data_IF_512218560661
#
_entry.id   IF_512218560661
#
_cell.length_a   1.000
_cell.length_b   1.000
_cell.length_c   1.000
_cell.angle_alpha   90.00
_cell.angle_beta   90.00
_cell.angle_gamma   90.00
#
_symmetry.space_group_name_H-M   'P 1'
#
loop_
_entity.id
_entity.type
_entity.pdbx_description
1 polymer ?
#
# COMPACT_ATOMS: atom_id res chain seq x y z
N UNK A 1 11.21 11.13 30.90
CA UNK A 1 10.34 10.29 32.02
C UNK A 1 9.65 8.72 31.74
N UNK A 2 9.70 8.24 31.58
CA UNK A 2 9.87 6.58 32.70
C UNK A 2 11.02 5.18 32.54
N UNK A 3 11.63 5.49 32.18
CA UNK A 3 12.96 4.48 31.81
C UNK A 3 12.66 3.95 33.11
N UNK A 4 13.27 4.54 34.02
CA UNK A 4 13.53 3.82 35.85
C UNK A 4 11.87 3.06 36.25
N UNK A 5 11.08 3.44 35.71
CA UNK A 5 9.34 3.17 36.08
C UNK A 5 9.46 1.69 35.94
N UNK A 6 9.90 1.59 34.75
CA UNK A 6 9.81 0.40 33.65
C UNK A 6 10.88 -0.84 34.13
N UNK A 7 12.03 -0.02 34.14
CA UNK A 7 13.04 -1.06 35.02
C UNK A 7 13.05 -1.50 36.21
N UNK A 8 12.16 -0.73 37.17
CA UNK A 8 11.60 -0.79 38.72
C UNK A 8 10.50 -2.17 38.30
N UNK A 9 9.47 -2.09 37.37
CA UNK A 9 8.36 -3.25 36.90
C UNK A 9 8.62 -4.13 36.27
N UNK A 10 10.02 -4.30 35.62
CA UNK A 10 11.54 -4.96 35.25
C UNK A 10 11.62 -6.07 36.08
N UNK A 11 12.24 -5.67 36.88
CA UNK A 11 12.97 -6.05 38.52
C UNK A 11 11.80 -6.70 39.20
N UNK A 12 10.98 -6.01 39.22
CA UNK A 12 9.92 -6.49 40.32
C UNK A 12 9.45 -7.81 40.30
N UNK A 13 8.96 -8.03 38.60
CA UNK A 13 7.97 -9.27 37.69
C UNK A 13 9.14 -10.01 37.68
N UNK A 14 10.60 -9.95 37.77
CA UNK A 14 11.45 -10.91 37.39
C UNK A 14 11.99 -11.57 39.00
N UNK A 15 11.71 -10.66 39.72
CA UNK A 15 11.30 -11.10 41.41
C UNK A 15 10.45 -12.15 41.88
N UNK A 16 9.22 -11.91 41.22
CA UNK A 16 7.95 -12.80 41.40
C UNK A 16 8.25 -13.99 40.58
N UNK A 17 8.51 -13.85 39.30
CA UNK A 17 9.08 -15.04 38.39
C UNK A 17 10.04 -15.96 39.22
N UNK A 18 10.79 -15.59 39.97
CA UNK A 18 12.07 -16.03 40.75
C UNK A 18 11.58 -16.75 42.19
N UNK A 19 10.86 -16.05 42.82
CA UNK A 19 10.07 -16.22 43.83
C UNK A 19 9.06 -17.55 43.70
N UNK A 20 8.15 -17.50 42.73
CA UNK A 20 7.52 -18.51 42.31
C UNK A 20 7.96 -19.80 42.01
N UNK A 21 9.70 -19.43 41.07
CA UNK A 21 10.14 -20.86 41.23
C UNK A 21 10.65 -21.72 42.21
N UNK A 22 10.90 -20.57 43.80
CA UNK A 22 11.21 -21.21 44.85
C UNK A 22 10.03 -21.79 45.87
N UNK A 23 8.71 -21.44 45.30
CA UNK A 23 7.89 -22.03 46.18
C UNK A 23 7.36 -23.51 45.48
N UNK A 24 7.90 -24.03 44.16
CA UNK A 24 6.91 -24.71 43.37
C UNK A 24 8.09 -25.79 43.76
N UNK A 25 7.66 -27.03 45.00
CA UNK A 25 8.16 -27.89 45.33
C UNK A 25 8.53 -28.75 43.97
N UNK A 26 9.61 -28.93 43.91
CA UNK A 26 10.58 -29.91 42.98
C UNK A 26 9.44 -30.31 41.43
N UNK A 27 10.16 -29.85 40.35
CA UNK A 27 10.91 -30.83 38.89
C UNK A 27 9.74 -30.38 38.00
N UNK A 28 9.57 -29.27 37.34
CA UNK A 28 10.19 -28.64 36.17
C UNK A 28 10.39 -27.48 35.72
N UNK A 29 12.44 -28.22 35.00
CA UNK A 29 12.61 -27.29 34.44
C UNK A 29 12.23 -26.78 32.83
N UNK A 30 11.05 -27.43 32.62
CA UNK A 30 10.49 -27.19 31.58
C UNK A 30 9.42 -26.11 31.57
N UNK A 31 8.78 -25.79 32.80
CA UNK A 31 7.78 -24.66 33.33
C UNK A 31 8.66 -23.18 33.20
N UNK A 32 9.90 -23.68 33.71
CA UNK A 32 11.14 -22.82 33.80
C UNK A 32 11.21 -21.91 32.44
N UNK A 33 11.90 -22.81 31.43
CA UNK A 33 12.39 -22.57 29.97
C UNK A 33 11.02 -21.93 29.64
N UNK A 34 9.72 -22.20 29.77
CA UNK A 34 8.66 -21.77 29.15
C UNK A 34 7.96 -20.37 29.31
N UNK A 35 8.32 -20.32 30.94
CA UNK A 35 8.34 -18.82 31.27
C UNK A 35 9.12 -17.90 30.70
N UNK A 36 10.60 -17.98 30.45
CA UNK A 36 11.08 -17.46 30.07
C UNK A 36 11.47 -16.98 28.78
N UNK A 37 10.93 -18.39 27.62
CA UNK A 37 10.67 -18.10 26.39
C UNK A 37 9.56 -17.05 26.05
N UNK A 38 8.60 -16.93 26.86
CA UNK A 38 7.17 -16.23 26.44
C UNK A 38 7.44 -14.68 27.01
N UNK A 39 8.07 -14.59 27.84
CA UNK A 39 8.96 -13.40 28.55
C UNK A 39 10.02 -12.03 27.72
N UNK A 40 10.69 -13.56 27.12
CA UNK A 40 11.56 -12.94 25.77
C UNK A 40 10.74 -12.31 24.86
N UNK A 41 9.74 -13.35 23.86
CA UNK A 41 8.99 -12.99 23.42
C UNK A 41 7.90 -12.01 23.12
N UNK A 42 7.55 -11.61 24.54
CA UNK A 42 6.70 -10.77 25.15
C UNK A 42 7.41 -9.01 25.08
N UNK A 43 8.43 -9.40 26.20
CA UNK A 43 9.45 -7.92 26.06
C UNK A 43 9.48 -7.47 24.07
N UNK A 44 10.25 -8.47 23.43
CA UNK A 44 10.06 -7.84 21.86
C UNK A 44 9.17 -7.40 21.34
N UNK A 45 7.90 -8.33 21.23
CA UNK A 45 6.67 -7.87 20.55
C UNK A 45 6.27 -6.27 21.30
N UNK A 46 6.17 -5.73 22.68
CA UNK A 46 6.43 -4.38 22.81
C UNK A 46 7.08 -3.84 22.64
N UNK A 47 8.23 -4.51 22.69
CA UNK A 47 9.58 -2.82 22.65
C UNK A 47 9.18 -2.55 20.57
N UNK A 48 9.26 -3.21 19.98
CA UNK A 48 9.18 -3.10 18.68
C UNK A 48 7.79 -2.25 18.63
N UNK A 49 6.79 -2.56 18.92
CA UNK A 49 5.17 -1.87 18.78
C UNK A 49 5.67 -0.07 19.29
N UNK A 50 6.40 -0.71 20.59
CA UNK A 50 6.92 1.14 21.33
C UNK A 50 7.60 2.00 20.89
N UNK A 51 8.73 1.68 20.76
CA UNK A 51 9.98 2.28 20.65
C UNK A 51 10.37 2.58 19.12
N UNK A 52 9.43 2.20 17.73
CA UNK A 52 9.63 2.26 16.56
C UNK A 52 11.13 2.36 15.89
N UNK A 53 12.44 1.92 16.72
CA UNK A 53 13.77 1.49 16.68
C UNK A 53 14.04 0.16 16.31
N UNK A 54 14.80 -0.61 15.00
CA UNK A 54 14.93 -2.18 14.86
C UNK A 54 15.91 -2.27 15.97
N UNK A 55 15.71 -2.88 17.28
CA UNK A 55 16.80 -3.46 17.90
C UNK A 55 17.13 -4.68 17.39
N UNK A 56 18.12 -4.74 16.30
CA UNK A 56 18.21 -6.63 15.79
C UNK A 56 19.32 -6.63 16.52
N UNK A 57 20.14 -6.22 17.25
CA UNK A 57 21.18 -6.60 17.94
C UNK A 57 20.71 -7.34 19.51
N UNK A 58 19.54 -6.57 19.96
CA UNK A 58 18.94 -7.32 21.34
C UNK A 58 18.13 -8.28 21.13
N UNK A 59 17.39 -8.26 19.74
CA UNK A 59 16.76 -9.43 19.06
C UNK A 59 17.94 -10.68 18.48
N UNK A 60 18.95 -10.40 18.60
CA UNK A 60 19.79 -11.17 17.87
C UNK A 60 20.15 -12.32 19.17
N UNK A 61 20.63 -11.52 20.41
CA UNK A 61 21.12 -11.57 21.57
C UNK A 61 20.18 -12.54 22.71
N UNK A 62 19.11 -11.99 22.62
CA UNK A 62 17.53 -13.21 22.97
C UNK A 62 17.10 -14.52 22.57
N UNK A 63 17.36 -14.49 21.34
CA UNK A 63 17.23 -15.57 20.39
C UNK A 63 18.40 -16.31 20.42
N UNK A 64 19.78 -16.02 20.56
CA UNK A 64 20.58 -17.05 20.84
C UNK A 64 20.63 -17.73 22.31
N UNK A 65 20.35 -16.50 23.66
CA UNK A 65 20.15 -17.24 24.56
C UNK A 65 19.06 -17.86 24.99
N UNK A 66 17.63 -17.94 24.05
CA UNK A 66 16.64 -18.87 23.96
C UNK A 66 16.91 -20.17 23.48
N UNK A 67 18.01 -20.21 22.61
CA UNK A 67 18.17 -21.46 21.87
C UNK A 67 19.02 -21.79 22.80
N UNK A 68 19.66 -21.77 23.34
CA UNK A 68 20.61 -22.38 24.20
C UNK A 68 19.65 -23.25 25.39
N UNK A 69 19.11 -21.97 26.43
CA UNK A 69 17.88 -22.91 27.18
C UNK A 69 17.17 -24.04 26.37
N UNK A 70 16.65 -23.97 25.16
CA UNK A 70 15.95 -24.81 24.24
C UNK A 70 17.22 -26.13 24.22
N UNK A 71 18.21 -26.03 23.98
CA UNK A 71 18.70 -26.97 23.52
C UNK A 71 19.32 -28.04 25.07
N UNK A 72 19.49 -26.79 25.83
CA UNK A 72 19.35 -27.26 27.48
C UNK A 72 18.22 -28.51 28.17
N UNK A 73 17.33 -28.12 27.50
CA UNK A 73 15.47 -28.37 27.91
C UNK A 73 16.19 -29.98 26.97
N UNK A 74 16.12 -30.12 25.75
CA UNK A 74 16.08 -31.26 24.63
C UNK A 74 17.01 -32.29 25.40
N UNK A 75 18.55 -31.69 26.02
CA UNK A 75 19.62 -32.47 26.70
C UNK A 75 19.34 -33.29 27.71
N UNK A 76 18.82 -32.61 28.61
CA UNK A 76 17.84 -33.18 29.67
C UNK A 76 17.05 -33.97 29.87
N UNK A 77 16.42 -33.74 28.48
CA UNK A 77 15.49 -34.79 28.31
C UNK A 77 16.00 -36.29 27.77
N UNK A 78 17.49 -36.02 27.10
CA UNK A 78 17.83 -37.18 26.52
C UNK A 78 18.38 -37.91 27.38
N UNK A 79 19.03 -37.53 28.79
CA UNK A 79 19.45 -38.06 29.89
C UNK A 79 17.67 -38.85 30.87
N UNK A 80 16.70 -38.45 30.53
CA UNK A 80 15.78 -38.87 31.23
C UNK A 80 15.42 -39.94 30.42
N UNK A 81 15.16 -41.43 30.43
CA UNK A 81 14.42 -42.29 30.00
C UNK A 81 13.41 -43.00 30.53
N UNK A 82 12.90 -41.98 31.66
CA UNK A 82 11.55 -42.87 32.41
C UNK A 82 10.74 -41.83 32.05
N UNK A 83 10.92 -40.49 31.81
CA UNK A 83 9.87 -39.92 31.65
C UNK A 83 8.94 -39.72 30.72
N UNK A 84 8.98 -40.93 29.81
CA UNK A 84 8.33 -41.12 28.51
C UNK A 84 7.87 -42.46 28.57
N UNK A 85 8.30 -43.46 29.69
CA UNK A 85 7.61 -45.20 29.74
C UNK A 85 6.63 -45.79 29.66
N UNK A 86 5.85 -44.84 30.63
CA UNK A 86 4.70 -44.53 31.17
C UNK A 86 3.48 -45.07 30.28
N UNK A 87 3.77 -46.25 29.69
CA UNK A 87 2.79 -46.86 28.37
C UNK A 87 1.33 -47.40 28.78
N UNK A 88 1.21 -47.29 30.01
CA UNK A 88 -0.06 -48.28 30.65
C UNK A 88 -1.29 -46.93 30.86
N UNK A 89 -1.02 -45.53 30.47
CA UNK A 89 -2.20 -44.65 30.32
C UNK A 89 -2.21 -43.75 29.27
N UNK A 90 -2.24 -44.30 27.97
CA UNK A 90 -1.99 -43.12 26.16
C UNK A 90 -2.20 -41.88 26.62
N UNK A 91 -2.44 -41.24 27.48
CA UNK A 91 -2.30 -39.92 27.54
C UNK A 91 -1.33 -39.36 28.08
N UNK A 92 -0.24 -39.70 28.73
CA UNK A 92 1.14 -39.41 28.54
C UNK A 92 1.99 -39.37 27.50
N UNK A 93 1.93 -39.93 26.47
CA UNK A 93 2.69 -40.51 25.73
C UNK A 93 2.45 -39.15 24.46
N UNK A 94 1.39 -38.49 24.23
CA UNK A 94 0.31 -37.65 23.82
C UNK A 94 1.09 -36.69 23.91
N UNK A 95 1.29 -36.11 25.52
CA UNK A 95 1.82 -34.54 25.58
C UNK A 95 3.26 -34.59 25.47
N UNK A 96 4.23 -35.94 25.64
CA UNK A 96 5.33 -35.70 24.65
C UNK A 96 5.92 -35.42 23.85
N UNK A 97 5.03 -35.76 23.04
CA UNK A 97 5.25 -35.84 21.48
C UNK A 97 4.96 -34.26 21.28
N UNK A 98 3.77 -33.76 21.60
CA UNK A 98 3.52 -32.22 21.54
C UNK A 98 4.39 -31.26 22.09
N UNK A 99 5.35 -31.45 23.50
CA UNK A 99 6.28 -30.75 23.65
C UNK A 99 7.43 -31.03 22.81
N UNK A 100 8.08 -31.79 22.25
CA UNK A 100 8.62 -32.10 20.92
C UNK A 100 8.69 -31.71 20.28
N UNK A 101 7.21 -31.64 19.00
CA UNK A 101 6.82 -30.77 18.28
C UNK A 101 7.15 -29.11 18.20
N UNK A 102 6.68 -28.87 19.24
CA UNK A 102 6.79 -27.54 20.09
C UNK A 102 8.01 -27.33 19.90
N UNK A 103 9.10 -27.77 20.73
CA UNK A 103 10.44 -27.63 20.74
C UNK A 103 11.09 -27.59 19.56
N UNK A 104 10.77 -28.45 18.67
CA UNK A 104 11.37 -28.58 17.26
C UNK A 104 10.73 -27.37 17.00
N UNK A 105 9.74 -26.91 16.35
CA UNK A 105 9.38 -25.65 15.87
C UNK A 105 9.56 -24.43 16.31
N UNK A 106 9.69 -24.28 17.74
CA UNK A 106 10.20 -23.43 18.13
C UNK A 106 11.65 -22.62 17.90
N UNK A 107 12.50 -24.63 17.93
CA UNK A 107 13.88 -24.17 17.55
C UNK A 107 14.06 -23.54 15.97
N UNK A 108 12.82 -24.07 15.05
CA UNK A 108 12.88 -23.67 13.26
C UNK A 108 12.18 -22.18 13.92
N UNK A 109 11.48 -21.37 14.48
CA UNK A 109 11.54 -20.21 14.38
C UNK A 109 12.69 -19.46 14.89
N UNK A 110 13.18 -19.53 15.84
CA UNK A 110 14.77 -19.08 16.42
C UNK A 110 16.04 -19.06 15.07
N UNK A 111 16.01 -20.05 14.90
CA UNK A 111 16.76 -20.20 13.32
C UNK A 111 16.10 -19.05 12.42
N UNK A 112 15.23 -19.09 12.27
CA UNK A 112 14.44 -18.36 11.26
C UNK A 112 14.41 -16.52 11.69
N UNK A 113 14.55 -16.17 12.95
CA UNK A 113 14.19 -14.86 13.75
C UNK A 113 16.02 -14.46 13.37
N UNK A 114 17.09 -15.40 13.50
CA UNK A 114 18.64 -15.48 13.46
C UNK A 114 18.99 -14.99 12.32
N UNK A 115 18.32 -15.47 11.38
CA UNK A 115 18.53 -15.24 9.65
C UNK A 115 17.61 -14.65 8.77
N UNK A 116 16.68 -14.14 9.23
CA UNK A 116 15.78 -13.04 8.66
C UNK A 116 15.06 -14.20 7.39
N UNK A 117 14.80 -13.21 6.30
CA UNK A 117 13.84 -13.90 5.21
C UNK A 117 15.13 -14.60 4.57
N UNK A 118 15.58 -15.50 4.93
CA UNK A 118 16.47 -16.63 4.14
C UNK A 118 16.12 -17.61 3.77
N UNK A 119 14.76 -17.78 4.59
CA UNK A 119 14.57 -19.49 4.82
C UNK A 119 14.00 -19.64 3.05
N UNK A 120 13.74 -19.34 2.00
CA UNK A 120 13.39 -20.00 0.87
C UNK A 120 14.75 -20.43 0.46
N UNK A 121 15.87 -20.03 0.54
CA UNK A 121 17.49 -20.53 0.14
C UNK A 121 18.37 -21.53 0.81
N UNK A 122 17.17 -21.92 1.59
CA UNK A 122 18.12 -23.07 2.56
C UNK A 122 18.28 -24.43 1.38
N UNK A 123 17.61 -24.60 0.73
CA UNK A 123 17.91 -25.59 -0.38
C UNK A 123 18.54 -25.08 -1.59
N UNK A 124 19.52 -24.29 -1.39
CA UNK A 124 20.55 -23.38 -2.64
C UNK A 124 21.19 -22.36 -1.34
N UNK A 125 21.65 -22.47 -0.45
CA UNK A 125 22.49 -21.95 0.05
C UNK A 125 23.75 -21.17 -0.85
N UNK A 126 24.20 -19.69 -0.70
CA UNK A 126 25.08 -19.10 -1.88
C UNK A 126 26.21 -18.51 -0.85
N UNK A 127 26.28 -18.84 0.54
CA UNK A 127 26.91 -18.05 1.66
C UNK A 127 27.53 -18.96 2.87
N UNK A 128 28.47 -18.91 3.57
CA UNK A 128 29.50 -19.41 4.20
C UNK A 128 28.02 -19.56 5.86
N UNK A 129 27.35 -18.20 5.66
CA UNK A 129 26.47 -18.01 7.03
C UNK A 129 25.04 -19.09 6.68
N UNK A 130 25.31 -19.15 5.39
CA UNK A 130 23.76 -19.66 5.09
C UNK A 130 23.74 -21.40 4.98
N UNK A 131 25.38 -21.98 4.59
CA UNK A 131 26.04 -22.68 5.24
C UNK A 131 25.80 -23.69 6.49
N UNK A 132 26.18 -22.65 7.24
CA UNK A 132 26.17 -23.51 9.05
C UNK A 132 24.67 -23.29 8.89
N UNK A 133 23.76 -22.44 8.72
CA UNK A 133 22.74 -23.05 9.09
C UNK A 133 22.07 -23.50 9.28
N UNK A 134 22.32 -24.26 7.30
CA UNK A 134 21.35 -25.64 6.91
C UNK A 134 21.50 -26.37 7.92
N UNK A 135 23.26 -26.94 8.33
CA UNK A 135 23.97 -27.30 8.81
C UNK A 135 23.12 -27.48 10.40
N UNK A 136 23.07 -26.80 11.11
CA UNK A 136 22.59 -26.10 12.50
C UNK A 136 20.89 -27.14 12.46
N UNK A 137 20.37 -26.37 11.32
CA UNK A 137 19.17 -26.83 11.02
C UNK A 137 18.76 -28.19 11.18
N UNK A 138 19.77 -29.15 10.34
CA UNK A 138 19.77 -30.24 9.88
C UNK A 138 19.83 -30.87 11.23
N UNK A 139 21.10 -30.35 12.20
CA UNK A 139 21.82 -30.91 12.96
C UNK A 139 20.73 -31.04 14.29
N UNK A 140 19.87 -30.08 14.91
CA UNK A 140 18.46 -29.40 15.37
C UNK A 140 17.24 -30.56 14.86
N UNK A 141 17.57 -30.98 13.80
CA UNK A 141 16.64 -31.70 13.50
C UNK A 141 16.69 -33.32 13.64
N UNK A 142 17.71 -33.69 13.10
CA UNK A 142 18.07 -35.33 13.92
C UNK A 142 18.12 -35.24 15.13
N UNK A 143 18.94 -34.52 15.93
CA UNK A 143 18.80 -34.20 17.69
C UNK A 143 16.99 -34.76 17.79
N UNK A 144 16.18 -33.91 17.75
CA UNK A 144 15.13 -33.69 17.70
C UNK A 144 14.23 -35.04 17.20
N UNK A 145 14.29 -35.50 16.41
CA UNK A 145 13.99 -36.85 15.68
C UNK A 145 14.98 -38.08 16.46
N UNK A 146 15.89 -38.09 16.52
CA UNK A 146 16.54 -39.31 17.55
C UNK A 146 15.59 -39.26 18.61
N UNK A 147 15.40 -38.30 19.80
CA UNK A 147 14.85 -38.50 20.46
C UNK A 147 13.28 -38.86 20.81
N UNK A 148 12.87 -38.24 19.71
CA UNK A 148 11.23 -38.38 19.23
C UNK A 148 11.00 -40.38 19.20
N UNK A 149 12.76 -40.96 17.98
CA UNK A 149 12.45 -42.63 18.08
C UNK A 149 13.00 -43.35 19.12
N UNK A 150 13.88 -42.43 19.77
CA UNK A 150 14.19 -43.44 21.07
C UNK A 150 13.32 -43.71 22.28
N UNK A 151 11.74 -42.51 22.48
CA UNK A 151 11.32 -42.27 23.18
C UNK A 151 10.10 -42.40 23.08
N UNK A 152 8.94 -42.72 22.06
CA UNK A 152 8.06 -42.69 21.13
C UNK A 152 7.68 -43.48 20.53
N UNK A 153 6.79 -44.62 20.71
CA UNK A 153 6.17 -45.60 20.42
C UNK A 153 5.50 -45.39 18.77
N UNK A 154 5.88 -46.56 18.17
CA UNK A 154 5.46 -46.46 16.29
C UNK A 154 3.71 -45.89 16.64
N UNK A 155 2.76 -46.78 17.75
CA UNK A 155 1.40 -46.53 17.64
C UNK A 155 1.20 -45.14 18.52
N UNK A 156 1.56 -44.59 19.59
CA UNK A 156 1.73 -43.60 19.82
C UNK A 156 1.57 -42.12 19.05
N UNK A 157 2.98 -42.45 18.27
CA UNK A 157 2.96 -41.22 17.17
C UNK A 157 2.11 -41.18 15.79
N UNK A 158 1.41 -42.55 15.52
CA UNK A 158 0.34 -42.60 14.70
C UNK A 158 -0.67 -41.76 15.09
N UNK A 159 -1.12 -42.30 16.30
CA UNK A 159 -2.21 -41.82 17.25
C UNK A 159 -2.46 -40.59 17.26
N UNK A 160 -1.38 -39.74 17.33
CA UNK A 160 -0.90 -38.26 17.83
C UNK A 160 -1.22 -37.94 16.83
N UNK A 161 -0.56 -37.56 15.01
CA UNK A 161 -0.60 -37.63 14.03
C UNK A 161 -1.59 -37.09 12.96
N UNK A 162 -2.63 -38.18 13.30
CA UNK A 162 -3.70 -38.19 12.62
C UNK A 162 -4.67 -37.14 12.71
N UNK A 163 -5.34 -36.87 14.04
CA UNK A 163 -5.88 -35.59 14.34
C UNK A 163 -5.36 -34.07 13.98
N UNK A 164 -3.81 -34.39 14.11
CA UNK A 164 -2.84 -33.05 12.93
C UNK A 164 -3.51 -32.80 11.71
N UNK A 165 -3.06 -33.75 10.96
CA UNK A 165 -3.21 -34.28 9.60
C UNK A 165 -4.69 -33.72 9.54
N UNK A 166 -5.74 -34.40 9.81
CA UNK A 166 -7.08 -33.99 9.48
C UNK A 166 -7.70 -32.62 10.09
N UNK A 167 -6.74 -32.35 11.43
CA UNK A 167 -7.33 -31.07 12.09
C UNK A 167 -6.83 -29.62 10.91
N UNK A 168 -5.14 -29.54 11.35
CA UNK A 168 -4.42 -28.62 10.44
C UNK A 168 -3.69 -29.03 9.27
N UNK A 169 -3.50 -29.69 9.20
CA UNK A 169 -2.84 -30.44 7.97
C UNK A 169 -3.84 -29.98 7.11
N UNK A 170 -4.98 -30.64 6.54
CA UNK A 170 -5.68 -30.23 5.09
C UNK A 170 -6.08 -28.87 5.29
N UNK A 171 -6.54 -28.23 6.35
CA UNK A 171 -6.80 -26.47 5.95
C UNK A 171 -5.59 -25.35 5.66
N UNK A 172 -4.13 -26.07 6.21
CA UNK A 172 -2.97 -25.20 5.88
C UNK A 172 -2.94 -25.72 4.09
N UNK A 173 -3.21 -27.07 4.11
CA UNK A 173 -3.01 -27.09 2.23
C UNK A 173 -3.58 -27.01 1.65
N UNK A 174 -4.98 -26.53 1.73
CA UNK A 174 -5.86 -25.87 1.28
C UNK A 174 -5.55 -24.44 1.23
N UNK A 175 -5.03 -23.79 2.31
CA UNK A 175 -4.56 -22.08 2.31
C UNK A 175 -3.84 -22.01 1.18
N UNK A 176 -2.54 -23.35 1.42
CA UNK A 176 -1.68 -23.08 0.79
C UNK A 176 -1.67 -23.38 -0.91
N UNK A 177 -2.31 -24.49 -1.21
CA UNK A 177 -2.74 -24.56 -3.01
C UNK A 177 -3.75 -22.99 -3.05
N UNK A 178 -4.55 -22.88 -2.57
CA UNK A 178 -5.19 -21.30 -2.89
C UNK A 178 -4.35 -20.53 -2.78
N UNK A 179 -3.67 -20.44 -1.69
CA UNK A 179 -2.16 -19.38 -2.21
C UNK A 179 -1.22 -19.29 -3.66
N UNK A 180 -1.41 -20.66 -3.30
CA UNK A 180 -0.47 -21.14 -4.29
C UNK A 180 -0.83 -21.15 -5.83
N UNK A 181 -2.19 -21.02 -5.50
CA UNK A 181 -2.90 -20.86 -7.21
C UNK A 181 -3.00 -19.45 -7.53
N UNK A 182 -3.69 -18.64 -6.67
CA UNK A 182 -3.42 -17.36 -6.50
C UNK A 182 -2.25 -16.27 -6.95
N UNK A 183 -1.22 -17.14 -6.59
CA UNK A 183 0.51 -16.71 -6.80
C UNK A 183 0.40 -17.59 -8.27
N UNK A 184 0.35 -18.48 -8.65
CA UNK A 184 0.73 -18.35 -9.98
C UNK A 184 -0.45 -17.76 -10.96
N UNK A 185 -1.82 -17.56 -10.78
CA UNK A 185 -2.28 -17.10 -11.60
C UNK A 185 -1.98 -15.62 -11.77
N UNK A 186 -1.47 -14.79 -10.48
CA UNK A 186 -1.05 -13.59 -10.27
C UNK A 186 0.57 -13.15 -10.91
N UNK A 187 1.15 -14.37 -11.52
CA UNK A 187 2.80 -14.55 -11.66
C UNK A 187 2.57 -13.93 -13.35
N UNK A 188 1.59 -14.66 -14.13
CA UNK A 188 1.63 -13.71 -15.54
C UNK A 188 1.91 -12.25 -15.65
N UNK A 189 0.52 -11.42 -15.28
CA UNK A 189 0.15 -10.30 -14.35
C UNK A 189 1.64 -9.66 -13.72
N UNK A 190 2.02 -9.90 -12.90
CA UNK A 190 3.18 -9.33 -12.39
C UNK A 190 4.83 -9.54 -13.41
N UNK A 191 4.80 -10.56 -14.29
CA UNK A 191 5.68 -10.46 -15.28
C UNK A 191 5.58 -9.15 -16.11
N UNK A 192 4.17 -9.08 -16.89
CA UNK A 192 3.62 -8.29 -17.80
C UNK A 192 4.23 -7.02 -17.33
N UNK A 193 3.96 -6.87 -16.06
CA UNK A 193 3.55 -5.06 -15.45
C UNK A 193 5.38 -4.96 -15.65
N UNK A 194 6.15 -6.26 -14.71
CA UNK A 194 7.66 -5.53 -14.68
C UNK A 194 8.21 -5.55 -15.96
N UNK A 195 7.68 -6.44 -17.14
CA UNK A 195 8.28 -6.22 -18.79
C UNK A 195 7.95 -4.61 -18.84
N UNK A 196 6.48 -3.95 -18.91
CA UNK A 196 6.45 -2.87 -19.30
C UNK A 196 7.35 -1.69 -18.86
N UNK A 197 7.51 -1.95 -17.08
CA UNK A 197 7.93 -1.22 -16.52
C UNK A 197 9.54 -0.82 -16.97
N UNK A 198 10.23 -1.96 -17.43
CA UNK A 198 11.89 -2.65 -17.98
C UNK A 198 11.20 -1.42 -19.78
N UNK A 199 10.27 -1.95 -20.21
CA UNK A 199 10.17 -0.99 -21.54
C UNK A 199 10.35 -0.08 -21.50
N UNK A 200 9.32 0.89 -20.65
CA UNK A 200 9.07 1.92 -20.22
C UNK A 200 10.55 3.22 -19.82
N UNK A 201 11.56 2.04 -18.86
CA UNK A 201 12.40 2.48 -18.13
C UNK A 201 13.51 2.75 -19.50
N UNK A 202 13.54 1.82 -20.69
CA UNK A 202 14.44 1.58 -21.86
C UNK A 202 14.25 2.92 -22.77
N UNK A 203 13.21 3.50 -22.53
CA UNK A 203 12.95 4.78 -23.49
C UNK A 203 13.67 5.79 -22.71
N UNK A 204 14.60 6.07 -23.89
CA UNK A 204 15.47 7.78 -23.41
C UNK A 204 14.80 8.80 -23.38
N UNK A 205 15.04 10.30 -22.68
CA UNK A 205 14.10 10.92 -22.30
C UNK A 205 13.78 11.65 -23.87
N UNK A 206 14.80 11.29 -25.04
CA UNK A 206 14.10 11.84 -26.26
C UNK A 206 13.29 11.60 -27.16
N UNK A 207 13.20 9.73 -26.65
CA UNK A 207 11.80 9.19 -27.31
C UNK A 207 10.79 9.57 -26.61
N UNK A 208 10.74 9.38 -25.34
CA UNK A 208 9.62 10.22 -24.80
C UNK A 208 9.06 11.33 -25.16
N UNK A 209 9.51 12.54 -25.03
CA UNK A 209 9.55 13.88 -25.53
C UNK A 209 9.32 13.91 -27.20
N UNK A 210 9.74 12.92 -27.85
CA UNK A 210 9.21 12.35 -29.01
C UNK A 210 7.57 12.03 -29.02
N UNK A 211 7.43 11.08 -28.45
CA UNK A 211 5.69 10.20 -28.04
C UNK A 211 4.89 11.70 -27.80
N UNK A 212 5.28 12.08 -27.04
CA UNK A 212 4.54 13.71 -25.83
C UNK A 212 4.31 14.43 -26.92
N UNK A 213 5.33 14.66 -27.90
CA UNK A 213 5.01 15.84 -29.03
C UNK A 213 4.33 14.88 -30.46
N UNK A 214 3.90 13.84 -30.64
CA UNK A 214 2.96 12.93 -31.09
C UNK A 214 1.54 13.32 -30.64
N UNK A 215 1.73 13.25 -29.14
CA UNK A 215 -0.03 12.78 -28.90
C UNK A 215 -0.66 14.41 -28.71
N UNK A 216 0.46 15.32 -28.36
CA UNK A 216 -0.12 16.91 -28.85
C UNK A 216 -0.56 17.03 -30.35
N UNK A 217 0.32 16.95 -30.91
CA UNK A 217 -0.25 17.38 -32.32
C UNK A 217 -1.09 16.09 -33.06
N UNK A 218 -1.85 14.80 -32.47
CA UNK A 218 -2.52 14.31 -32.93
C UNK A 218 -4.11 14.87 -31.83
N UNK A 219 -3.91 15.66 -30.80
CA UNK A 219 -4.80 16.76 -29.44
C UNK A 219 -5.39 17.76 -31.21
N UNK A 220 -4.20 18.45 -31.73
CA UNK A 220 -4.17 19.42 -32.44
C UNK A 220 -5.12 19.31 -33.58
N UNK A 221 -5.55 18.05 -34.09
CA UNK A 221 -6.42 17.33 -35.07
C UNK A 221 -7.83 17.95 -34.47
N UNK A 222 -8.10 17.72 -33.52
CA UNK A 222 -10.16 17.62 -32.96
C UNK A 222 -10.34 18.51 -32.12
N UNK A 223 -11.50 18.15 -31.36
CA UNK A 223 -11.46 18.64 -30.14
C UNK A 223 -10.65 18.05 -29.16
N UNK A 224 -9.63 18.48 -27.99
CA UNK A 224 -9.33 18.31 -26.80
C UNK A 224 -9.64 18.71 -25.70
N UNK A 225 -8.64 17.65 -24.84
CA UNK A 225 -8.62 18.65 -23.36
C UNK A 225 -6.94 18.80 -22.88
N UNK A 226 -7.38 19.18 -21.34
CA UNK A 226 -5.66 19.50 -20.75
C UNK A 226 -5.70 18.01 -19.76
N UNK A 227 -4.87 17.43 -20.03
CA UNK A 227 -4.24 16.25 -19.03
C UNK A 227 -3.23 16.94 -18.08
N UNK A 228 -2.91 17.36 -17.23
CA UNK A 228 -2.09 17.45 -16.12
C UNK A 228 -1.29 16.23 -15.72
N UNK A 229 -0.16 16.43 -15.73
CA UNK A 229 0.71 15.14 -14.41
C UNK A 229 1.55 15.64 -14.03
N UNK A 230 1.82 15.27 -12.36
CA UNK A 230 2.86 15.76 -11.38
C UNK A 230 4.32 15.46 -12.30
N UNK A 231 4.99 16.35 -12.18
CA UNK A 231 6.20 16.65 -12.28
C UNK A 231 6.68 16.57 -10.72
N UNK A 232 8.04 16.33 -10.31
CA UNK A 232 8.74 16.35 -9.28
C UNK A 232 8.34 17.66 -8.56
N UNK A 233 9.48 17.95 -7.67
CA UNK A 233 9.27 18.72 -6.51
C UNK A 233 9.28 20.12 -7.37
N UNK A 234 8.04 20.93 -7.69
CA UNK A 234 7.47 22.21 -8.49
C UNK A 234 8.98 23.21 -8.10
N UNK A 235 8.87 23.21 -9.23
CA UNK A 235 9.91 25.36 -9.07
C UNK A 235 9.53 25.62 -8.48
N UNK A 236 10.07 26.57 -7.36
CA UNK A 236 8.99 27.62 -6.40
C UNK A 236 8.26 28.60 -7.18
N UNK A 237 7.53 28.87 -8.13
CA UNK A 237 6.69 29.31 -9.04
C UNK A 237 5.13 29.57 -8.50
N UNK A 238 5.35 30.05 -7.09
CA UNK A 238 4.26 29.85 -6.68
C UNK A 238 2.71 30.34 -7.40
N UNK A 239 2.62 30.59 -8.56
CA UNK A 239 1.49 30.91 -9.54
C UNK A 239 1.06 29.56 -10.27
N UNK A 240 1.99 28.48 -10.73
CA UNK A 240 1.99 27.66 -11.20
C UNK A 240 1.10 26.52 -10.38
N UNK A 241 0.15 25.34 -11.32
CA UNK A 241 -0.79 24.96 -11.01
C UNK A 241 -0.25 23.29 -10.01
N UNK A 242 -0.55 23.28 -8.95
CA UNK A 242 0.19 22.17 -8.40
C UNK A 242 -1.21 21.56 -7.26
N UNK A 243 -1.29 20.65 -6.67
CA UNK A 243 -1.32 19.60 -5.82
C UNK A 243 -0.99 19.39 -4.33
N UNK A 244 -1.54 19.68 -3.12
CA UNK A 244 -1.42 19.97 -2.15
C UNK A 244 -0.10 21.24 -1.78
N UNK A 245 0.16 20.97 -0.27
CA UNK A 245 1.17 22.77 -0.07
C UNK A 245 0.14 23.75 0.15
N UNK A 246 1.03 24.48 0.39
CA UNK A 246 0.41 25.84 0.61
C UNK A 246 -0.95 26.32 -0.67
N UNK A 247 -1.96 27.49 -0.21
CA UNK A 247 -2.21 27.87 -1.67
C UNK A 247 -2.29 29.50 -1.67
N UNK A 248 -2.36 29.68 -2.83
CA UNK A 248 -2.42 31.18 -3.25
C UNK A 248 -4.04 31.84 -3.06
N UNK A 249 -4.33 32.31 -2.02
CA UNK A 249 -5.52 32.95 -1.47
C UNK A 249 -6.19 34.42 -1.82
N UNK A 250 -7.16 35.12 -2.71
CA UNK A 250 -7.33 36.11 -2.09
C UNK A 250 -8.10 36.17 -0.42
N UNK A 251 -8.16 37.72 -0.08
CA UNK A 251 -8.39 37.86 1.05
C UNK A 251 -9.39 37.73 1.88
N UNK A 252 -10.58 37.42 1.12
CA UNK A 252 -11.91 37.00 1.20
C UNK A 252 -12.21 35.76 0.92
N UNK A 253 -11.35 35.25 0.61
CA UNK A 253 -11.44 33.53 0.35
C UNK A 253 -11.25 32.97 1.83
N UNK A 254 -11.90 32.35 2.58
CA UNK A 254 -11.90 31.83 4.27
C UNK A 254 -11.08 30.05 3.30
N UNK A 255 -10.43 29.40 4.44
CA UNK A 255 -9.93 28.09 4.31
C UNK A 255 -10.79 27.46 5.14
N UNK A 256 -11.70 26.36 4.31
CA UNK A 256 -13.06 25.51 4.37
C UNK A 256 -12.95 24.37 5.76
N UNK A 257 -13.54 24.47 6.69
CA UNK A 257 -13.35 23.88 7.70
C UNK A 257 -15.17 22.99 8.01
N UNK A 258 -14.53 21.43 8.46
CA UNK A 258 -15.80 20.46 8.67
C UNK A 258 -16.41 20.97 9.59
N UNK A 259 -17.68 20.46 9.82
CA UNK A 259 -19.06 21.00 10.88
C UNK A 259 -18.04 20.36 12.57
N UNK A 260 -16.83 19.48 12.42
CA UNK A 260 -16.44 19.23 13.78
C UNK A 260 -15.09 20.56 13.89
N UNK A 261 -14.55 21.10 13.26
CA UNK A 261 -14.23 22.45 13.22
C UNK A 261 -12.69 21.89 12.72
N UNK A 262 -12.16 20.67 11.76
CA UNK A 262 -10.73 20.10 11.35
C UNK A 262 -11.16 21.07 9.98
N UNK A 263 -10.22 21.38 9.44
CA UNK A 263 -9.60 22.01 8.27
C UNK A 263 -9.69 21.10 7.19
N UNK A 264 -10.33 21.81 6.66
CA UNK A 264 -9.93 20.76 5.09
C UNK A 264 -8.82 21.17 4.66
N UNK A 265 -8.56 19.67 3.37
CA UNK A 265 -7.06 19.42 3.17
C UNK A 265 -6.94 19.84 1.58
N UNK A 266 -6.35 20.63 1.29
CA UNK A 266 -5.62 21.07 0.23
C UNK A 266 -5.45 20.07 -1.13
N UNK A 267 -6.40 20.15 -2.20
CA UNK A 267 -6.56 19.31 -3.31
C UNK A 267 -5.41 19.73 -4.35
N UNK A 268 -6.12 20.85 -4.77
CA UNK A 268 -5.71 21.04 -6.33
C UNK A 268 -5.41 22.88 -6.19
N UNK A 269 -4.73 23.34 -7.02
CA UNK A 269 -4.87 24.70 -7.21
C UNK A 269 -4.38 25.27 -8.60
N UNK A 270 -5.14 25.12 -10.03
CA UNK A 270 -5.25 25.21 -10.86
C UNK A 270 -5.69 26.34 -11.12
N UNK A 271 -5.12 27.33 -12.06
CA UNK A 271 -5.29 28.37 -13.10
C UNK A 271 -5.60 27.83 -14.21
N UNK A 272 -6.82 27.76 -14.96
CA UNK A 272 -7.62 27.43 -16.15
C UNK A 272 -7.34 27.93 -17.23
N UNK A 273 -7.08 27.23 -18.10
CA UNK A 273 -6.48 27.60 -19.42
C UNK A 273 -7.62 27.75 -20.53
N UNK A 274 -7.00 28.55 -21.32
CA UNK A 274 -8.16 28.53 -22.87
C UNK A 274 -8.31 27.35 -23.62
N UNK A 275 -8.63 26.49 -23.46
CA UNK A 275 -9.25 25.31 -23.96
C UNK A 275 -10.92 25.32 -22.91
N UNK A 276 -11.39 26.50 -21.75
CA UNK A 276 -11.91 26.73 -21.72
C UNK A 276 -12.37 28.11 -21.98
N UNK A 277 -13.79 28.11 -22.32
CA UNK A 277 -14.58 29.19 -22.95
C UNK A 277 -14.14 30.37 -22.19
N UNK A 278 -14.27 31.98 -22.43
CA UNK A 278 -14.32 33.48 -21.12
C UNK A 278 -15.83 32.64 -20.50
N UNK A 279 -15.28 33.12 -19.20
CA UNK A 279 -14.23 34.49 -18.30
C UNK A 279 -13.20 33.02 -17.96
N UNK A 280 -13.69 31.59 -18.08
CA UNK A 280 -12.45 30.74 -17.29
C UNK A 280 -11.20 30.71 -17.74
N UNK A 281 -10.47 31.13 -18.60
CA UNK A 281 -9.23 31.39 -18.65
C UNK A 281 -8.34 32.83 -18.03
N UNK A 282 -9.29 33.30 -17.57
CA UNK A 282 -9.12 34.58 -16.61
C UNK A 282 -8.66 34.42 -15.11
N UNK A 283 -9.34 32.92 -14.75
CA UNK A 283 -9.80 32.23 -13.28
C UNK A 283 -8.79 31.13 -12.79
N UNK A 284 -9.19 31.42 -11.40
CA UNK A 284 -8.12 30.37 -10.84
C UNK A 284 -9.48 29.34 -9.99
N UNK A 285 -9.10 27.96 -9.71
CA UNK A 285 -9.89 26.92 -9.12
C UNK A 285 -8.86 26.56 -8.23
N UNK A 286 -9.37 26.55 -6.42
CA UNK A 286 -9.17 25.82 -6.00
C UNK A 286 -10.25 25.13 -4.93
N UNK A 287 -9.77 23.67 -5.26
CA UNK A 287 -10.36 22.80 -4.55
C UNK A 287 -9.76 22.03 -3.06
N UNK A 288 -10.82 21.74 -2.19
CA UNK A 288 -10.16 21.55 -1.07
C UNK A 288 -10.76 19.74 -0.78
N UNK A 289 -10.30 19.33 0.16
CA UNK A 289 -11.34 17.86 0.46
C UNK A 289 -11.86 18.24 1.95
N UNK A 290 -13.16 17.79 2.30
CA UNK A 290 -13.33 17.68 4.03
C UNK A 290 -13.14 15.97 4.08
N UNK A 291 -12.46 15.39 4.72
CA UNK A 291 -12.58 13.89 4.86
C UNK A 291 -13.59 13.44 5.35
N UNK A 292 -13.78 14.45 6.36
CA UNK A 292 -15.01 13.84 7.80
C UNK A 292 -16.67 14.04 7.35
N UNK A 293 -16.60 14.62 6.68
CA UNK A 293 -17.70 14.66 5.70
C UNK A 293 -17.85 13.96 3.92
N UNK A 294 -16.38 13.74 4.00
CA UNK A 294 -16.59 12.74 2.47
C UNK A 294 -16.97 14.11 1.14
N UNK A 295 -16.81 15.31 1.79
CA UNK A 295 -17.09 16.37 0.50
C UNK A 295 -15.75 16.86 -0.16
N UNK A 296 -15.80 17.51 -1.25
CA UNK A 296 -14.94 18.46 -2.23
C UNK A 296 -15.75 19.86 -2.13
N UNK A 297 -15.15 21.25 -1.57
CA UNK A 297 -15.05 22.11 -1.78
C UNK A 297 -14.48 22.72 -2.56
N UNK A 298 -15.30 23.65 -3.52
CA UNK A 298 -14.33 24.69 -4.97
C UNK A 298 -14.78 26.55 -4.62
N UNK A 299 -13.59 27.16 -4.59
CA UNK A 299 -13.56 28.40 -5.05
C UNK A 299 -12.69 29.19 -6.23
N UNK A 300 -13.90 29.79 -6.93
CA UNK A 300 -12.67 30.11 -7.92
C UNK A 300 -12.52 31.64 -7.62
N UNK A 301 -11.58 32.29 -8.28
CA UNK A 301 -11.18 33.54 -8.02
C UNK A 301 -10.21 34.47 -9.67
N UNK A 302 -10.18 35.68 -9.59
CA UNK A 302 -9.53 36.20 -10.80
C UNK A 302 -8.14 35.76 -10.55
N UNK A 303 -7.13 35.42 -12.06
CA UNK A 303 -5.99 35.10 -11.54
C UNK A 303 -4.96 36.68 -11.22
N UNK A 304 -5.57 37.74 -11.30
CA UNK A 304 -4.83 39.24 -11.22
C UNK A 304 -5.16 39.50 -9.67
N UNK A 305 -6.00 39.02 -9.00
CA UNK A 305 -6.95 38.72 -7.34
C UNK A 305 -5.09 38.87 -6.86
N UNK A 306 -5.06 39.90 -5.57
CA UNK A 306 -3.93 40.23 -4.71
C UNK A 306 -4.49 38.89 -3.79
N UNK A 307 -3.18 37.91 -3.93
CA UNK A 307 -3.80 36.94 -2.99
C UNK A 307 -2.36 36.76 -2.24
N UNK A 308 -2.49 36.41 -1.24
CA UNK A 308 -1.72 35.96 -0.26
C UNK A 308 -1.30 34.33 -0.11
N UNK A 309 0.18 34.01 0.06
CA UNK A 309 0.18 32.35 0.20
C UNK A 309 -0.77 31.96 1.45
N UNK A 310 -0.92 30.90 2.09
CA UNK A 310 -1.66 30.34 3.20
C UNK A 310 -1.20 29.14 2.80
N UNK A 311 -0.92 29.03 4.39
CA UNK A 311 -0.12 27.36 4.53
C UNK A 311 -1.34 26.23 5.19
N UNK A 312 -1.38 25.43 5.00
CA UNK A 312 -2.55 24.49 5.73
C UNK A 312 -3.01 24.47 7.18
N UNK A 313 -3.95 25.01 7.32
CA UNK A 313 -4.02 25.16 9.05
C UNK A 313 -3.92 23.57 9.69
N UNK A 314 -3.01 23.28 10.80
CA UNK A 314 -2.66 22.11 11.54
C UNK A 314 -4.23 21.86 12.25
N UNK A 315 -4.12 20.24 11.84
CA UNK A 315 -5.17 19.69 12.01
C UNK A 315 -5.24 19.33 13.99
N UNK A 316 -6.26 19.41 14.57
CA UNK A 316 -6.52 18.89 16.09
C UNK A 316 -6.87 17.39 16.40
N UNK A 317 -7.36 16.41 15.19
CA UNK A 317 -6.92 15.34 15.46
C UNK A 317 -6.51 14.33 14.76
N UNK A 318 -5.74 13.04 15.60
CA UNK A 318 -4.57 12.64 15.23
C UNK A 318 -5.45 10.95 14.57
N UNK A 319 -5.74 10.95 13.50
CA UNK A 319 -6.85 9.97 13.07
C UNK A 319 -6.02 9.23 11.59
N UNK A 320 -5.24 10.83 10.89
CA UNK A 320 -5.43 11.13 9.16
C UNK A 320 -3.52 12.10 9.35
N UNK A 321 -2.52 11.35 9.05
CA UNK A 321 -1.27 12.38 8.33
C UNK A 321 -2.15 12.05 7.36
N UNK A 322 -1.69 13.62 6.37
CA UNK A 322 -0.31 14.36 6.26
C UNK A 322 -0.85 15.71 5.82
N UNK A 323 0.28 16.69 5.76
CA UNK A 323 0.12 17.56 4.67
C UNK A 323 0.23 17.11 3.29
N UNK A 324 -0.30 16.89 2.53
CA UNK A 324 0.26 16.71 0.99
C UNK A 324 1.16 17.57 0.12
N UNK A 325 2.23 16.60 -0.18
CA UNK A 325 3.71 17.41 -0.30
C UNK A 325 3.26 18.10 -1.94
N UNK A 326 3.83 19.41 -2.32
CA UNK A 326 3.37 20.40 -2.93
C UNK A 326 3.79 19.67 -3.77
N UNK A 327 3.48 19.16 -5.33
CA UNK A 327 3.77 18.91 -6.67
C UNK A 327 3.24 19.82 -7.96
N UNK A 328 3.83 19.70 -8.49
CA UNK A 328 3.71 20.64 -9.88
C UNK A 328 2.83 19.99 -10.51
N UNK A 329 2.42 20.77 -11.45
CA UNK A 329 1.34 20.11 -12.33
C UNK A 329 2.16 20.28 -13.94
N UNK A 330 2.06 19.74 -15.05
CA UNK A 330 2.41 20.01 -15.80
C UNK A 330 1.36 19.71 -17.23
N UNK A 331 0.97 20.66 -18.05
CA UNK A 331 -0.35 19.99 -19.43
C UNK A 331 0.62 19.66 -20.03
N UNK A 332 -0.70 18.73 -20.63
CA UNK A 332 -0.91 18.04 -21.65
C UNK A 332 -1.68 17.77 -22.81
N UNK A 333 -1.88 18.69 -24.20
CA UNK A 333 -2.70 18.61 -24.84
C UNK A 333 -3.11 16.96 -25.11
N UNK A 334 -4.58 16.36 -24.63
CA UNK A 334 -4.89 14.71 -25.21
C UNK A 334 -6.38 15.26 -26.08
N UNK A 335 -6.23 14.23 -27.46
CA UNK A 335 -7.63 14.17 -27.88
C UNK A 335 -8.51 14.08 -26.99
N UNK A 336 -9.69 14.71 -27.08
CA UNK A 336 -10.81 14.69 -26.06
C UNK A 336 -11.77 13.14 -26.46
N UNK A 337 -12.34 12.17 -25.57
CA UNK A 337 -13.30 11.16 -25.76
C UNK A 337 -14.47 12.01 -26.11
N UNK A 338 -15.12 11.95 -27.40
CA UNK A 338 -16.19 11.92 -27.42
C UNK A 338 -17.10 10.71 -27.65
N UNK A 339 -17.66 10.67 -26.45
CA UNK A 339 -18.87 9.62 -26.45
C UNK A 339 -19.61 9.86 -27.11
N UNK A 340 -20.22 9.49 -28.25
CA UNK A 340 -21.58 9.44 -29.58
C UNK A 340 -22.70 9.14 -28.79
N UNK A 341 -23.25 9.76 -28.11
CA UNK A 341 -24.71 8.93 -27.11
C UNK A 341 -25.53 8.39 -28.24
N UNK A 342 -25.07 8.51 -29.42
CA UNK A 342 -26.19 8.34 -30.61
C UNK A 342 -26.05 6.56 -31.09
N UNK A 343 -24.72 6.18 -30.22
CA UNK A 343 -24.41 4.72 -30.81
C UNK A 343 -24.00 4.06 -29.53
N UNK A 344 -24.57 4.08 -28.16
CA UNK A 344 -24.69 2.92 -27.18
C UNK A 344 -25.19 2.02 -27.20
N UNK A 345 -24.81 1.33 -28.30
CA UNK A 345 -25.24 -0.15 -28.58
C UNK A 345 -24.51 -1.07 -27.24
N UNK A 346 -25.85 -1.52 -26.37
CA UNK A 346 -25.32 -2.48 -25.25
C UNK A 346 -24.19 -3.73 -25.17
N UNK A 347 -23.11 -3.57 -26.00
CA UNK A 347 -22.56 -4.28 -26.21
C UNK A 347 -21.25 -4.60 -24.82
N UNK A 348 -21.82 -5.86 -24.21
CA UNK A 348 -21.30 -6.39 -22.52
C UNK A 348 -19.99 -5.86 -22.35
N UNK A 349 -19.43 -5.93 -23.54
CA UNK A 349 -17.72 -6.24 -23.73
C UNK A 349 -17.16 -4.45 -23.74
N UNK A 350 -17.69 -3.73 -23.15
CA UNK A 350 -17.26 -1.67 -23.43
C UNK A 350 -16.14 -2.13 -22.67
N UNK A 351 -15.30 -2.20 -23.79
CA UNK A 351 -13.71 -1.59 -23.32
C UNK A 351 -13.81 -0.29 -23.43
N UNK A 352 -14.10 0.36 -22.15
CA UNK A 352 -13.86 1.97 -21.59
C UNK A 352 -12.54 2.52 -22.49
N UNK A 353 -13.03 3.16 -23.68
CA UNK A 353 -12.43 3.61 -24.35
C UNK A 353 -11.32 4.87 -23.52
N UNK A 354 -10.32 4.44 -23.14
CA UNK A 354 -8.97 5.25 -22.49
C UNK A 354 -8.06 5.91 -23.51
N UNK A 355 -7.90 7.06 -23.24
CA UNK A 355 -7.01 7.98 -23.97
C UNK A 355 -5.91 7.13 -25.44
N UNK A 356 -5.42 6.19 -24.12
CA UNK A 356 -4.22 5.56 -25.30
C UNK A 356 -4.82 4.70 -26.42
N UNK A 357 -5.73 4.36 -26.68
CA UNK A 357 -6.02 3.61 -27.00
C UNK A 357 -6.85 4.20 -27.87
N UNK A 358 -7.03 5.44 -27.91
CA UNK A 358 -7.94 6.12 -28.75
C UNK A 358 -6.19 6.60 -29.47
N UNK A 359 -5.47 7.09 -29.28
CA UNK A 359 -4.71 7.47 -29.68
C UNK A 359 -3.74 6.73 -30.27
N UNK A 360 -3.42 5.12 -29.78
CA UNK A 360 -3.69 4.56 -30.67
C UNK A 360 -3.54 4.35 -32.22
N UNK A 361 -5.16 4.28 -32.10
CA UNK A 361 -6.38 3.83 -32.55
C UNK A 361 -5.91 5.17 -34.30
N UNK A 362 -6.22 6.35 -33.68
CA UNK A 362 -5.71 7.13 -34.71
C UNK A 362 -4.53 7.63 -35.31
N UNK A 363 -3.73 7.39 -34.71
CA UNK A 363 -2.20 7.67 -35.45
C UNK A 363 -1.30 6.08 -35.66
N UNK A 364 -1.34 6.18 -36.77
CA UNK A 364 -0.28 4.59 -36.89
C UNK A 364 1.11 5.01 -36.86
N UNK A 365 1.74 6.55 -36.86
CA UNK A 365 3.03 6.55 -36.51
C UNK A 365 3.48 6.18 -34.91
N UNK A 366 2.33 6.77 -33.94
CA UNK A 366 2.95 6.60 -32.72
C UNK A 366 2.09 4.94 -32.30
N UNK A 367 1.08 4.44 -33.14
CA UNK A 367 1.15 2.60 -32.67
C UNK A 367 2.52 2.26 -33.40
N UNK A 368 3.09 2.35 -34.22
CA UNK A 368 4.20 1.51 -34.93
C UNK A 368 5.07 2.28 -33.97
N UNK A 369 5.46 3.25 -33.81
CA UNK A 369 6.74 3.60 -32.52
C UNK A 369 6.81 2.46 -31.20
N UNK A 370 4.85 2.82 -30.28
CA UNK A 370 4.79 2.14 -29.28
C UNK A 370 5.33 0.43 -29.34
N UNK A 371 4.42 -0.63 -30.86
CA UNK A 371 4.85 -1.78 -31.23
C UNK A 371 5.91 -1.55 -31.37
N UNK A 372 7.48 -1.39 -31.74
CA UNK A 372 8.50 -1.45 -32.18
C UNK A 372 9.25 -1.27 -30.56
N UNK A 373 8.78 -0.47 -29.28
CA UNK A 373 9.31 -0.10 -27.96
C UNK A 373 8.14 -1.67 -27.13
N UNK A 374 7.34 -2.00 -27.16
CA UNK A 374 7.21 -2.91 -26.52
C UNK A 374 6.14 -3.80 -27.45
N UNK A 375 6.10 -5.08 -26.27
CA UNK A 375 4.49 -6.18 -27.17
C UNK A 375 3.48 -5.62 -26.00
N UNK A 376 3.17 -4.39 -25.05
CA UNK A 376 2.66 -4.10 -24.45
C UNK A 376 2.39 -2.47 -24.59
N UNK A 377 1.95 -1.94 -26.10
CA UNK A 377 2.19 -0.80 -26.72
C UNK A 377 1.52 0.32 -25.48
N UNK A 378 -0.15 -0.09 -25.42
CA UNK A 378 -1.18 1.02 -24.62
C UNK A 378 -0.44 0.74 -23.14
N UNK A 379 -0.04 0.30 -22.46
CA UNK A 379 0.30 0.19 -20.99
C UNK A 379 1.51 1.08 -20.95
N UNK A 380 2.45 1.24 -22.06
CA UNK A 380 4.08 1.80 -21.81
C UNK A 380 3.52 3.46 -22.36
N UNK A 381 2.32 3.66 -23.40
CA UNK A 381 2.48 5.03 -23.39
C UNK A 381 1.57 5.67 -22.43
N UNK A 382 0.82 4.86 -21.19
CA UNK A 382 -0.29 5.29 -20.34
C UNK A 382 1.08 6.41 -19.46
N UNK A 383 2.17 4.99 -19.22
CA UNK A 383 3.56 5.33 -18.62
C UNK A 383 3.99 6.68 -19.43
N UNK A 384 4.30 6.72 -20.23
CA UNK A 384 4.75 7.88 -20.91
C UNK A 384 4.09 9.40 -20.87
N UNK A 385 2.42 9.12 -20.40
CA UNK A 385 1.66 10.52 -21.05
C UNK A 385 1.61 11.03 -19.20
N UNK A 386 1.62 9.50 -18.44
CA UNK A 386 1.51 9.57 -16.82
C UNK A 386 2.59 10.69 -16.19
N UNK A 387 3.64 10.06 -16.79
CA UNK A 387 5.30 10.22 -16.54
C UNK A 387 5.36 9.23 -15.65
N UNK A 388 4.83 8.40 -14.90
CA UNK A 388 4.67 7.37 -14.03
C UNK A 388 5.08 5.98 -14.21
N UNK A 389 6.20 5.17 -14.15
CA UNK A 389 6.41 3.95 -13.67
C UNK A 389 5.40 3.07 -13.45
N UNK A 390 4.59 3.53 -12.51
CA UNK A 390 3.91 2.21 -11.20
C UNK A 390 2.36 2.45 -12.12
N UNK A 391 2.02 3.89 -12.87
CA UNK A 391 0.40 3.89 -13.61
C UNK A 391 0.10 2.94 -14.99
N UNK A 392 -1.05 2.28 -15.14
CA UNK A 392 -0.91 1.22 -15.78
C UNK A 392 -2.26 1.66 -17.20
N UNK A 393 -2.88 2.44 -16.74
CA UNK A 393 -3.92 3.17 -17.19
C UNK A 393 -3.82 4.90 -17.63
N UNK A 394 -4.13 5.42 -18.09
CA UNK A 394 -4.72 7.54 -18.25
C UNK A 394 -6.06 7.33 -18.34
N UNK A 395 -6.78 7.99 -17.23
CA UNK A 395 -8.17 8.43 -17.29
C UNK A 395 -9.00 9.59 -15.77
N UNK A 396 -9.77 9.92 -15.65
CA UNK A 396 -10.14 10.40 -14.91
C UNK A 396 -10.14 10.16 -13.35
N UNK A 397 -9.59 8.88 -13.26
CA UNK A 397 -9.01 8.24 -11.84
C UNK A 397 -7.51 8.57 -11.22
N UNK A 398 -6.68 8.74 -12.26
CA UNK A 398 -5.46 8.86 -12.45
C UNK A 398 -4.74 9.75 -12.80
N UNK A 399 -5.70 11.27 -13.31
CA UNK A 399 -4.85 12.50 -13.77
C UNK A 399 -5.85 13.35 -13.25
N UNK A 400 -4.92 14.81 -13.53
CA UNK A 400 -6.04 15.85 -13.47
C UNK A 400 -6.70 15.93 -15.25
N UNK A 401 -8.26 15.82 -15.29
CA UNK A 401 -8.45 16.36 -16.43
C UNK A 401 -9.15 18.09 -16.65
N UNK A 402 -9.08 18.59 -17.49
CA UNK A 402 -9.61 20.01 -17.72
C UNK A 402 -9.82 20.28 -19.24
N UNK A 403 -11.52 20.65 -19.36
CA UNK A 403 -12.16 20.85 -20.49
C UNK A 403 -12.68 19.63 -20.88
N UNK A 404 -13.50 19.52 -22.09
CA UNK A 404 -14.04 17.95 -22.30
C UNK A 404 -15.48 18.04 -21.78
N UNK A 405 -15.57 16.79 -22.12
CA UNK A 405 -16.91 16.24 -21.18
C UNK A 405 -16.34 15.42 -19.57
N UNK A 406 -17.11 15.78 -18.75
CA UNK A 406 -17.07 14.44 -17.56
C UNK A 406 -16.74 13.04 -18.00
N UNK A 407 -16.03 11.77 -17.46
CA UNK A 407 -15.70 10.90 -17.59
C UNK A 407 -15.95 9.82 -16.07
N UNK A 408 -17.02 8.91 -16.82
CA UNK A 408 -17.16 7.93 -15.36
C UNK A 408 -17.85 8.50 -14.20
N UNK A 409 -18.83 9.17 -14.73
CA UNK A 409 -19.46 9.83 -13.41
C UNK A 409 -20.82 8.53 -13.18
N UNK A 410 -21.40 8.24 -12.05
CA UNK A 410 -22.20 7.51 -11.53
C UNK A 410 -23.64 8.21 -11.78
N UNK A 411 -23.68 9.31 -11.77
CA UNK A 411 -24.87 9.77 -12.02
C UNK A 411 -25.17 11.59 -12.63
N UNK A 412 -26.09 11.89 -12.99
CA UNK A 412 -26.20 12.92 -14.06
C UNK A 412 -25.40 14.27 -12.60
N UNK A 413 -24.36 15.05 -12.42
CA UNK A 413 -24.37 15.99 -11.93
C UNK A 413 -25.18 17.30 -11.94
N UNK A 414 -26.36 16.82 -11.77
CA UNK A 414 -27.36 18.59 -12.17
C UNK A 414 -27.30 19.60 -11.54
N UNK A 415 -26.20 19.91 -11.68
CA UNK A 415 -25.82 21.60 -10.98
C UNK A 415 -26.39 22.86 -11.49
N UNK A 416 -26.77 23.68 -10.84
CA UNK A 416 -27.07 24.72 -10.87
C UNK A 416 -26.81 26.39 -10.49
N UNK A 417 -26.33 27.16 -11.01
CA UNK A 417 -26.05 28.12 -10.37
C UNK A 417 -27.20 28.63 -9.73
N UNK A 418 -26.31 29.24 -8.26
CA UNK A 418 -27.73 29.62 -7.26
C UNK A 418 -28.19 31.27 -7.49
N UNK A 419 -27.56 31.75 -8.47
CA UNK A 419 -27.83 32.86 -8.70
C UNK A 419 -28.58 33.40 -10.11
N UNK A 420 -28.47 32.53 -10.91
CA UNK A 420 -29.11 32.90 -12.35
C UNK A 420 -29.95 31.35 -12.51
N UNK A 421 -29.70 29.94 -11.58
CA UNK A 421 -30.24 28.89 -12.30
C UNK A 421 -29.94 28.28 -13.34
N UNK A 422 -28.52 28.81 -14.11
CA UNK A 422 -28.55 28.12 -15.35
C UNK A 422 -27.65 27.33 -15.12
N UNK A 423 -27.32 25.74 -15.93
CA UNK A 423 -26.70 24.88 -15.74
C UNK A 423 -25.19 25.22 -15.63
N UNK A 424 -24.17 24.39 -14.59
CA UNK A 424 -23.00 24.61 -14.54
C UNK A 424 -22.01 24.15 -15.30
N UNK A 425 -21.47 24.66 -16.40
CA UNK A 425 -20.47 23.94 -17.32
C UNK A 425 -19.52 23.02 -16.24
N UNK A 426 -19.12 21.97 -17.01
CA UNK A 426 -18.14 21.35 -16.42
C UNK A 426 -16.61 21.78 -16.46
N UNK A 427 -15.41 21.92 -15.45
CA UNK A 427 -14.52 22.59 -15.88
C UNK A 427 -13.22 21.36 -15.42
N UNK A 428 -12.93 21.14 -14.50
CA UNK A 428 -12.18 19.80 -14.40
C UNK A 428 -12.65 18.73 -13.48
N UNK A 429 -11.86 17.46 -13.96
CA UNK A 429 -12.09 16.66 -12.72
C UNK A 429 -10.42 16.32 -12.55
N UNK A 430 -10.30 15.60 -11.24
CA UNK A 430 -9.13 15.07 -10.60
C UNK A 430 -9.51 13.88 -10.17
N UNK A 431 -9.02 12.65 -10.25
CA UNK A 431 -8.67 11.48 -9.73
C UNK A 431 -7.82 11.36 -8.26
N UNK A 432 -7.44 10.52 -7.52
CA UNK A 432 -6.71 10.06 -6.54
C UNK A 432 -5.64 10.48 -6.71
N UNK A 433 -4.58 11.44 -6.89
CA UNK A 433 -3.23 11.75 -7.32
C UNK A 433 -2.54 10.97 -6.37
N UNK A 434 -1.24 10.39 -7.07
CA UNK A 434 -0.33 9.87 -5.91
C UNK A 434 0.18 10.68 -5.00
N UNK A 435 -0.22 10.10 -3.61
CA UNK A 435 0.66 11.10 -2.51
C UNK A 435 -1.03 11.68 -1.56
N UNK A 436 -2.07 11.76 -2.11
CA UNK A 436 -3.24 12.43 -1.62
C UNK A 436 -3.84 11.20 -1.30
N UNK A 437 -4.99 11.73 -0.33
CA UNK A 437 -6.29 10.83 -0.09
C UNK A 437 -6.87 10.01 -1.15
N UNK A 438 -7.01 8.69 -0.71
CA UNK A 438 -8.16 8.10 -1.84
C UNK A 438 -9.77 8.57 -1.57
N UNK A 439 -10.26 9.18 -2.52
CA UNK A 439 -11.59 9.16 -2.39
C UNK A 439 -12.56 7.95 -2.39
N UNK A 440 -12.54 7.39 -1.42
CA UNK A 440 -12.77 5.93 -1.56
C UNK A 440 -12.18 4.47 -2.17
N UNK A 441 -12.81 3.90 -3.18
CA UNK A 441 -12.86 2.97 -4.04
C UNK A 441 -12.08 4.18 -5.62
N UNK A 442 -10.88 4.50 -6.21
CA UNK A 442 -11.21 4.92 -6.92
C UNK A 442 -11.95 6.09 -7.45
N UNK A 443 -11.68 7.25 -6.34
CA UNK A 443 -13.03 8.75 -6.35
C UNK A 443 -12.36 9.51 -7.42
N UNK A 444 -13.11 10.33 -7.79
CA UNK A 444 -13.00 11.33 -8.49
C UNK A 444 -13.57 12.65 -8.53
N UNK A 445 -13.62 13.49 -8.12
CA UNK A 445 -13.96 14.80 -7.51
C UNK A 445 -14.21 15.48 -9.20
N UNK A 446 -15.17 15.97 -9.62
CA UNK A 446 -15.68 16.59 -10.61
C UNK A 446 -15.75 18.41 -10.40
N UNK A 447 -15.45 19.47 -11.14
CA UNK A 447 -16.10 20.67 -10.79
C UNK A 447 -16.35 21.23 -12.02
N UNK A 448 -17.44 22.19 -11.05
CA UNK A 448 -18.25 22.61 -12.40
C UNK A 448 -18.52 23.97 -12.13
N UNK A 449 -18.93 24.76 -12.91
CA UNK A 449 -19.18 26.35 -13.02
C UNK A 449 -19.82 27.17 -14.09
N UNK A 450 -19.99 28.45 -13.43
CA UNK A 450 -21.21 29.21 -13.75
C UNK A 450 -20.60 30.15 -15.26
N UNK A 451 -20.95 30.04 -16.98
CA UNK A 451 -20.26 31.14 -17.51
C UNK A 451 -20.34 32.32 -16.64
N UNK A 452 -21.97 32.50 -16.43
CA UNK A 452 -21.97 33.84 -16.18
C UNK A 452 -21.93 34.67 -14.57
N UNK A 453 -21.42 33.46 -13.92
CA UNK A 453 -21.49 33.55 -12.45
C UNK A 453 -20.00 32.92 -12.18
N UNK A 454 -18.72 34.03 -12.64
CA UNK A 454 -17.48 32.51 -12.49
C UNK A 454 -17.00 32.66 -10.83
N UNK A 455 -17.57 32.82 -9.88
CA UNK A 455 -17.55 32.58 -8.54
C UNK A 455 -18.59 31.69 -8.05
N UNK A 456 -19.13 31.39 -8.81
CA UNK A 456 -20.21 30.43 -8.39
C UNK A 456 -19.67 28.78 -8.82
N UNK A 457 -19.17 28.17 -8.34
CA UNK A 457 -18.38 26.72 -8.69
C UNK A 457 -18.85 25.75 -7.65
N UNK A 458 -19.13 24.63 -8.18
CA UNK A 458 -19.69 23.57 -7.16
C UNK A 458 -18.96 22.83 -7.91
N UNK A 459 -18.77 21.41 -7.10
CA UNK A 459 -17.69 19.78 -6.87
C UNK A 459 -18.70 18.63 -6.50
N UNK A 460 -18.36 17.98 -6.80
CA UNK A 460 -19.35 16.80 -6.27
C UNK A 460 -17.93 15.44 -6.71
N UNK A 461 -18.28 14.46 -5.94
CA UNK A 461 -17.17 13.34 -5.60
C UNK A 461 -18.01 12.16 -5.98
N UNK A 462 -17.43 11.25 -6.89
CA UNK A 462 -18.21 9.72 -7.42
C UNK A 462 -16.86 9.01 -6.98
N UNK A 463 -17.39 7.64 -6.05
CA UNK A 463 -16.49 6.61 -6.18
C UNK A 463 -16.91 5.56 -6.59
N UNK A 464 -16.22 4.44 -6.95
CA UNK A 464 -16.35 2.98 -7.42
C UNK A 464 -16.50 1.98 -6.62
#
# INVERSE_FOLDING_TARGET
>A
MYPAIFVLGLLAAGWMALAMTFLTRQHDATSIGFAALFWIALVALVWTRWVRRPAGWLMRLAATVALAMLVSAVWTWTSRTDVFLDARCGCASAVAFWRLLFAWAGGVGLCRLLLGRALPRLLRPRTLREWLATLLLVAWTALCGWVLARNVSVEVLAASVRPLLLGLGLPLLVLATVAGWIGHASRGWRRRRRQVKADYLALDAAARQRILSMVERAAARGPRLLLYRCEGEAGWQLQAPHVGGAALLPADVDWPAAADGDPAVLLLQLPLPEVLPAPWPSRVVTVWWLPSQREAVVASHARDAAVAEREQPVRTTTDWPLEVPRQGLRALAVPALTHDPAGADEDEDGQDEDICTLLLARDAGLRRLMEAASTQPREVLARVISGDPDVDVVDACTSVLVGGAPQLIQGPHAARCDRCAAPLRFLVSSGDLAGGHAFGDSGIVYVYGCDAHPDQCRAFVDSH
#
